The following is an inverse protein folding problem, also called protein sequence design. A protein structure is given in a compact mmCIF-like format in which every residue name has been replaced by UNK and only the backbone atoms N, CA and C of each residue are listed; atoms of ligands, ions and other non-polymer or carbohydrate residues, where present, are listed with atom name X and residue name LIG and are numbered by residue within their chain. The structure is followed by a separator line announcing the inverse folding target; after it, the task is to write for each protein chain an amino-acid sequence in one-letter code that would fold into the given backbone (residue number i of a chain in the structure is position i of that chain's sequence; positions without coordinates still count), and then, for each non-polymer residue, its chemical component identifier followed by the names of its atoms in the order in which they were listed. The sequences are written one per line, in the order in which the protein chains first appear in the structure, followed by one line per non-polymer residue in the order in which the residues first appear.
data_IF_388611893293
#
_entry.id   IF_388611893293
#
_cell.length_a   1.000
_cell.length_b   1.000
_cell.length_c   1.000
_cell.angle_alpha   90.00
_cell.angle_beta   90.00
_cell.angle_gamma   90.00
#
_symmetry.space_group_name_H-M   'P 1'
#
loop_
_entity.id
_entity.type
_entity.pdbx_description
1 polymer ?
#
# COMPACT_ATOMS: atom_id res chain seq x y z
N UNK A 1 34.00 -4.89 32.97
CA UNK A 1 33.55 -6.21 32.67
C UNK A 1 32.21 -4.97 31.46
N UNK A 2 32.52 -4.80 30.53
CA UNK A 2 31.49 -4.31 28.83
C UNK A 2 30.69 -4.90 29.13
N UNK A 3 29.42 -4.19 29.40
CA UNK A 3 28.13 -4.71 29.37
C UNK A 3 27.91 -4.07 27.63
N UNK A 4 27.95 -4.80 26.44
CA UNK A 4 27.98 -4.47 25.21
C UNK A 4 26.12 -4.78 25.40
N UNK A 5 25.62 -3.60 25.32
CA UNK A 5 24.28 -3.53 24.81
C UNK A 5 24.36 -3.73 23.92
N UNK A 6 23.62 -5.01 23.33
CA UNK A 6 23.29 -5.36 21.92
C UNK A 6 22.08 -4.27 22.10
N UNK A 7 21.98 -3.46 21.26
CA UNK A 7 20.92 -2.68 20.52
C UNK A 7 20.38 -3.43 19.40
N UNK A 8 19.27 -4.36 19.95
CA UNK A 8 18.73 -5.19 19.09
C UNK A 8 17.95 -3.71 17.97
N UNK A 9 18.48 -3.90 16.54
CA UNK A 9 18.06 -3.26 15.50
C UNK A 9 16.79 -3.03 15.29
N UNK A 10 15.68 -2.03 15.79
CA UNK A 10 14.50 -2.13 15.60
C UNK A 10 13.80 -1.72 14.24
N UNK A 11 14.00 -3.07 13.77
CA UNK A 11 13.22 -2.14 12.60
C UNK A 11 12.00 -1.43 12.48
N UNK A 12 11.95 -0.54 11.73
CA UNK A 12 11.19 0.73 11.68
C UNK A 12 9.96 -0.34 11.13
N UNK A 13 8.43 0.04 11.87
CA UNK A 13 6.96 -0.16 11.04
C UNK A 13 6.62 0.75 10.14
N UNK A 14 6.03 0.25 9.31
CA UNK A 14 5.43 0.79 7.83
C UNK A 14 4.17 0.12 7.82
N UNK A 15 3.50 0.97 6.99
CA UNK A 15 2.15 0.90 6.27
C UNK A 15 2.73 0.88 4.79
N UNK A 16 1.59 0.33 4.04
CA UNK A 16 1.43 0.26 2.74
C UNK A 16 0.18 0.82 2.30
N UNK A 17 -0.16 1.77 1.59
CA UNK A 17 -1.25 1.57 1.06
C UNK A 17 -1.29 2.18 -0.29
N UNK A 18 -2.40 0.41 -1.20
CA UNK A 18 -1.87 0.78 -2.47
C UNK A 18 -3.47 0.85 -3.27
N UNK A 19 -3.50 1.89 -4.27
CA UNK A 19 -4.61 2.53 -4.68
C UNK A 19 -5.17 4.45 -3.92
N UNK A 20 -3.80 4.60 -3.93
CA UNK A 20 -4.28 5.93 -3.63
C UNK A 20 -4.07 6.89 -4.82
N UNK A 21 -5.56 7.73 -4.46
CA UNK A 21 -5.78 8.82 -5.84
C UNK A 21 -5.42 9.83 -5.31
N UNK A 22 -7.20 10.75 -5.25
CA UNK A 22 -6.80 12.15 -5.46
C UNK A 22 -6.59 11.99 -3.49
N UNK A 23 -6.05 13.34 -3.43
CA UNK A 23 -5.81 13.77 -2.30
C UNK A 23 -6.92 13.71 -1.08
N UNK A 24 -8.33 14.40 -1.61
CA UNK A 24 -9.11 13.93 -0.40
C UNK A 24 -9.77 12.45 -0.65
N UNK A 25 -9.40 11.40 -1.11
CA UNK A 25 -9.79 9.85 -1.54
C UNK A 25 -9.26 9.29 -0.19
N UNK A 26 -9.93 8.27 0.57
CA UNK A 26 -10.07 7.38 1.13
C UNK A 26 -8.34 7.19 1.64
N UNK A 27 -8.07 6.58 0.35
CA UNK A 27 -6.73 5.96 0.83
C UNK A 27 -5.10 6.88 0.98
N UNK A 28 -5.84 8.33 0.59
CA UNK A 28 -5.09 9.29 1.17
C UNK A 28 -4.91 10.07 2.48
N UNK A 29 -6.43 9.65 3.00
CA UNK A 29 -6.86 9.58 4.58
C UNK A 29 -6.13 8.48 5.28
N UNK A 30 -6.15 7.50 4.62
CA UNK A 30 -5.68 6.54 5.30
C UNK A 30 -3.82 6.49 5.33
N UNK A 31 -3.30 7.18 4.40
CA UNK A 31 -1.82 7.48 4.26
C UNK A 31 -1.75 8.35 5.72
N UNK A 32 -2.41 9.40 5.69
CA UNK A 32 -1.86 10.62 6.34
C UNK A 32 -2.41 10.32 8.36
N UNK A 33 -3.26 9.25 8.24
CA UNK A 33 -3.45 8.52 9.53
C UNK A 33 -2.55 7.96 10.23
N UNK A 34 -2.19 6.87 9.50
CA UNK A 34 -1.03 5.62 9.81
C UNK A 34 0.21 6.68 10.01
N UNK A 35 0.94 7.39 9.31
CA UNK A 35 1.85 8.74 9.28
C UNK A 35 2.06 9.45 10.71
N UNK A 36 0.23 10.18 11.12
CA UNK A 36 0.19 10.70 11.97
C UNK A 36 0.58 9.10 13.58
N UNK A 37 -0.24 8.31 13.66
CA UNK A 37 0.20 7.34 14.24
C UNK A 37 1.84 6.75 14.49
N UNK A 38 2.80 7.72 13.84
CA UNK A 38 4.41 7.38 13.74
C UNK A 38 4.82 6.20 12.71
N UNK A 39 3.66 5.67 11.71
CA UNK A 39 4.25 4.35 10.86
C UNK A 39 5.36 5.28 9.84
N UNK A 40 5.83 4.75 8.93
CA UNK A 40 6.86 5.25 7.94
C UNK A 40 5.64 4.79 6.81
N UNK A 41 4.74 5.05 5.86
CA UNK A 41 4.05 5.38 4.75
C UNK A 41 4.22 5.29 3.37
N UNK A 42 4.38 3.99 2.69
CA UNK A 42 4.61 3.63 1.30
C UNK A 42 2.82 4.18 0.59
N UNK A 43 2.93 4.94 0.04
CA UNK A 43 1.63 5.79 -0.58
C UNK A 43 2.04 5.07 -2.19
N UNK A 44 1.26 4.26 -2.53
CA UNK A 44 1.36 3.50 -3.89
C UNK A 44 -0.28 3.85 -4.46
N UNK A 45 0.30 3.69 -5.59
CA UNK A 45 -0.52 4.15 -6.67
C UNK A 45 -0.28 4.55 -8.42
N UNK A 46 -0.98 4.65 -8.82
CA UNK A 46 -0.66 4.54 -10.74
C UNK A 46 -0.44 5.80 -11.31
N UNK A 47 -0.40 7.15 -10.51
CA UNK A 47 -0.31 8.84 -10.41
C UNK A 47 0.78 9.39 -10.02
N UNK A 48 1.59 9.14 -10.43
CA UNK A 48 2.91 9.77 -9.13
C UNK A 48 2.69 10.88 -8.72
N UNK A 49 2.02 11.74 -9.59
CA UNK A 49 1.84 13.08 -8.77
C UNK A 49 1.14 13.22 -8.26
N UNK A 50 -0.19 12.52 -7.96
CA UNK A 50 -1.13 12.73 -6.83
C UNK A 50 -0.50 11.41 -5.30
N UNK A 51 -0.09 10.63 -5.69
CA UNK A 51 0.82 10.23 -4.59
C UNK A 51 2.14 10.83 -3.80
N UNK A 52 2.60 11.57 -4.64
CA UNK A 52 3.77 12.71 -4.43
C UNK A 52 3.46 13.40 -4.04
N UNK A 53 2.32 14.14 -4.20
CA UNK A 53 1.53 15.63 -3.26
C UNK A 53 0.91 14.79 -1.76
N UNK A 54 0.04 13.75 -1.74
CA UNK A 54 0.01 12.84 -0.45
C UNK A 54 1.13 12.59 0.09
N UNK A 55 2.45 11.88 -0.35
CA UNK A 55 3.88 12.24 0.83
C UNK A 55 4.14 13.21 1.11
N UNK A 56 4.39 14.43 0.25
CA UNK A 56 4.43 15.72 0.79
C UNK A 56 3.77 16.42 1.76
N UNK A 57 2.47 15.96 1.77
CA UNK A 57 1.73 16.81 2.86
C UNK A 57 1.62 15.80 3.79
N UNK A 58 2.25 14.48 3.81
CA UNK A 58 2.94 14.10 5.27
C UNK A 58 3.79 14.32 5.26
N UNK A 59 5.10 14.66 4.90
CA UNK A 59 6.54 15.25 5.39
C UNK A 59 6.12 16.49 5.75
N UNK A 60 5.48 17.76 5.17
CA UNK A 60 4.91 18.70 5.79
C UNK A 60 4.53 18.78 7.26
N UNK A 61 3.97 17.47 7.58
CA UNK A 61 3.70 17.07 9.19
C UNK A 61 4.60 16.52 9.97
N UNK A 62 5.92 16.27 9.62
CA UNK A 62 6.76 15.85 10.22
C UNK A 62 6.74 14.25 9.93
N UNK A 63 5.80 13.61 9.34
CA UNK A 63 5.57 12.23 9.15
C UNK A 63 6.81 11.66 8.10
N UNK A 64 6.85 10.11 8.12
CA UNK A 64 7.44 9.93 6.60
C UNK A 64 6.59 8.95 5.98
N UNK A 65 6.73 9.32 4.49
CA UNK A 65 6.19 8.93 3.32
C UNK A 65 7.34 8.23 2.13
N UNK A 66 6.50 7.46 1.32
CA UNK A 66 7.18 7.23 0.23
C UNK A 66 6.44 7.08 -0.85
N UNK A 67 6.48 8.06 -1.51
CA UNK A 67 5.92 7.40 -3.05
C UNK A 67 6.00 6.70 -4.00
N UNK A 68 5.30 5.74 -3.98
CA UNK A 68 5.78 4.74 -5.16
C UNK A 68 4.99 4.35 -5.64
N UNK A 69 5.27 4.25 -7.09
CA UNK A 69 4.32 4.40 -8.46
C UNK A 69 4.18 2.92 -8.66
N UNK A 70 3.00 2.41 -9.06
CA UNK A 70 2.59 1.09 -8.50
C UNK A 70 0.83 1.18 -9.47
N UNK A 71 0.93 -0.27 -10.56
CA UNK A 71 -0.22 -0.87 -11.31
C UNK A 71 -0.23 -1.94 -10.49
N UNK A 72 -1.36 -1.83 -10.04
CA UNK A 72 -1.82 -2.95 -8.64
C UNK A 72 -2.03 -4.64 -9.54
N UNK A 73 -2.61 -4.04 -10.95
CA UNK A 73 -2.74 -5.12 -11.73
C UNK A 73 -1.36 -6.42 -12.31
N UNK A 74 -0.32 -5.39 -12.28
CA UNK A 74 1.36 -6.07 -12.55
C UNK A 74 1.64 -6.30 -11.47
N UNK A 75 1.90 -8.16 -11.30
CA UNK A 75 2.58 -8.56 -10.40
C UNK A 75 4.42 -8.28 -10.38
N UNK A 76 5.26 -7.95 -11.20
CA UNK A 76 6.18 -7.49 -10.67
C UNK A 76 6.67 -6.12 -10.40
N UNK A 77 5.44 -5.24 -10.68
CA UNK A 77 5.33 -3.78 -9.73
C UNK A 77 5.27 -4.24 -8.47
N UNK A 78 4.02 -5.21 -8.10
CA UNK A 78 3.36 -5.47 -6.44
C UNK A 78 4.67 -6.17 -5.77
N UNK A 79 5.37 -7.10 -6.77
CA UNK A 79 6.72 -7.78 -6.13
C UNK A 79 8.02 -6.54 -5.88
N UNK A 80 8.18 -5.66 -6.79
CA UNK A 80 8.79 -4.65 -6.73
C UNK A 80 9.04 -3.32 -5.25
N UNK A 81 7.77 -3.48 -4.87
CA UNK A 81 7.29 -3.01 -4.01
C UNK A 81 7.56 -3.17 -2.64
N UNK A 82 7.42 -4.90 -2.36
CA UNK A 82 7.13 -5.66 -1.20
C UNK A 82 8.89 -5.45 -0.92
N UNK A 83 9.45 -5.92 -2.01
CA UNK A 83 11.51 -6.11 -2.31
C UNK A 83 11.58 -5.10 -1.64
N UNK A 84 11.32 -3.80 -2.15
CA UNK A 84 12.07 -2.64 -1.49
C UNK A 84 11.76 -3.06 0.00
N UNK A 85 10.71 -3.01 0.63
CA UNK A 85 10.65 -2.81 1.85
C UNK A 85 10.94 -3.51 2.59
N UNK A 86 11.43 -5.03 2.08
CA UNK A 86 12.17 -5.75 2.74
C UNK A 86 13.56 -5.59 2.70
N UNK A 87 14.16 -4.90 1.50
CA UNK A 87 15.67 -4.78 1.28
C UNK A 87 16.15 -3.43 2.86
N UNK A 88 15.19 -2.51 2.72
CA UNK A 88 15.12 -1.62 3.86
C UNK A 88 15.28 -2.17 5.58
N UNK A 89 14.94 -3.28 5.58
CA UNK A 89 14.40 -4.13 7.17
C UNK A 89 14.06 -3.71 7.55
N UNK A 90 12.46 -3.06 6.69
CA UNK A 90 11.27 -2.76 7.60
C UNK A 90 10.52 -3.67 8.38
N UNK A 91 9.51 -3.90 8.71
CA UNK A 91 8.51 -4.30 9.70
C UNK A 91 6.89 -3.69 8.39
N UNK A 92 6.31 -4.85 8.16
CA UNK A 92 4.82 -4.27 7.59
C UNK A 92 4.23 -4.62 8.69
N UNK A 93 3.17 -3.46 9.45
CA UNK A 93 2.04 -3.40 9.89
C UNK A 93 0.97 -3.89 9.02
N UNK A 94 1.29 -3.07 8.30
CA UNK A 94 -0.29 -3.38 7.75
C UNK A 94 -0.23 -2.93 5.85
N UNK A 95 -1.11 -3.57 5.32
CA UNK A 95 -1.50 -3.24 3.89
C UNK A 95 -2.71 -2.85 3.94
N UNK A 96 -3.35 -1.97 3.29
CA UNK A 96 -4.00 -1.83 2.81
C UNK A 96 -4.33 -1.46 1.46
N UNK A 97 -5.30 -2.72 0.48
CA UNK A 97 -5.73 -2.25 -0.87
C UNK A 97 -6.72 -1.57 -0.94
N UNK A 98 -6.91 -0.65 -1.88
CA UNK A 98 -7.63 0.33 -1.91
C UNK A 98 -7.99 0.94 -3.25
N UNK A 99 -8.01 -0.21 -3.75
CA UNK A 99 -7.56 -0.70 -5.47
C UNK A 99 -9.24 -0.68 -5.89
N UNK A 100 -9.99 0.37 -6.81
CA UNK A 100 -11.04 0.29 -6.84
C UNK A 100 -11.79 0.98 -7.80
N UNK A 101 -12.56 0.72 -8.80
CA UNK A 101 -13.40 1.80 -9.53
C UNK A 101 -14.50 1.75 -9.20
N UNK A 102 -14.89 2.97 -8.39
CA UNK A 102 -16.65 3.40 -8.25
C UNK A 102 -17.12 4.08 -9.77
N UNK A 103 -16.84 3.41 -10.61
CA UNK A 103 -17.71 3.51 -12.45
C UNK A 103 -18.99 2.87 -12.43
N UNK A 104 -20.21 4.07 -11.96
CA UNK A 104 -21.45 3.64 -12.48
C UNK A 104 -22.01 2.76 -13.56
N UNK A 105 -22.45 1.69 -13.81
CA UNK A 105 -22.87 1.16 -14.74
C UNK A 105 -24.32 0.61 -14.72
N UNK A 106 -24.98 0.72 -16.06
CA UNK A 106 -26.68 -0.27 -15.87
C UNK A 106 -25.88 -1.32 -16.05
N UNK A 107 -26.35 -2.38 -15.34
CA UNK A 107 -25.91 -3.78 -15.73
C UNK A 107 -26.58 -4.20 -17.34
N UNK A 108 -27.64 -4.18 -17.35
CA UNK A 108 -28.47 -4.70 -18.90
C UNK A 108 -27.64 -4.03 -20.05
N UNK A 109 -26.53 -3.11 -19.86
CA UNK A 109 -26.06 -2.36 -21.28
C UNK A 109 -24.59 -2.17 -21.23
N UNK A 110 -24.08 -2.97 -19.79
CA UNK A 110 -22.67 -3.70 -19.56
C UNK A 110 -21.97 -4.31 -20.53
N UNK A 111 -21.28 -4.15 -21.17
CA UNK A 111 -20.21 -5.38 -22.17
C UNK A 111 -19.57 -6.21 -21.40
N UNK A 112 -18.97 -7.21 -21.83
CA UNK A 112 -18.34 -7.86 -21.14
C UNK A 112 -16.59 -7.81 -20.72
N UNK A 113 -16.49 -6.66 -21.62
CA UNK A 113 -15.10 -6.25 -21.21
C UNK A 113 -15.05 -5.23 -20.14
N UNK A 114 -16.34 -4.66 -19.83
CA UNK A 114 -16.36 -3.43 -18.57
C UNK A 114 -15.74 -4.82 -17.35
N UNK A 115 -16.76 -5.56 -17.26
CA UNK A 115 -16.82 -6.81 -16.28
C UNK A 115 -15.46 -7.49 -16.30
N UNK A 116 -14.65 -7.41 -17.17
CA UNK A 116 -13.44 -8.04 -17.09
C UNK A 116 -12.64 -6.84 -16.57
N UNK A 117 -12.33 -6.09 -16.63
CA UNK A 117 -11.89 -4.93 -16.39
C UNK A 117 -12.08 -4.33 -14.86
N UNK A 118 -13.55 -4.25 -14.02
CA UNK A 118 -13.79 -4.55 -13.18
C UNK A 118 -12.79 -5.75 -12.28
N UNK A 119 -12.84 -6.74 -12.90
CA UNK A 119 -12.45 -8.28 -11.81
C UNK A 119 -11.09 -7.97 -12.12
N UNK A 120 -10.36 -7.48 -13.25
CA UNK A 120 -8.97 -7.44 -13.32
C UNK A 120 -8.85 -6.39 -12.48
N UNK A 121 -9.49 -4.87 -11.97
CA UNK A 121 -8.61 -4.11 -11.52
C UNK A 121 -9.20 -3.90 -9.99
N UNK A 122 -10.32 -5.18 -9.69
CA UNK A 122 -10.36 -5.17 -7.94
C UNK A 122 -9.99 -6.65 -7.69
N UNK A 123 -10.74 -7.39 -7.95
CA UNK A 123 -9.92 -8.72 -7.27
C UNK A 123 -8.86 -9.74 -7.99
N UNK A 124 -8.22 -9.16 -9.45
CA UNK A 124 -7.22 -10.00 -9.56
C UNK A 124 -5.97 -8.93 -8.85
N UNK A 125 -5.87 -7.73 -8.82
CA UNK A 125 -5.19 -6.86 -7.93
C UNK A 125 -4.53 -7.27 -6.87
N UNK A 126 -5.82 -7.13 -6.08
CA UNK A 126 -6.56 -7.87 -4.64
C UNK A 126 -5.82 -9.27 -3.95
N UNK A 127 -5.70 -10.20 -5.46
CA UNK A 127 -5.37 -11.61 -5.08
C UNK A 127 -3.86 -11.18 -5.34
N UNK A 128 -2.88 -10.17 -5.96
CA UNK A 128 -1.42 -10.48 -6.46
C UNK A 128 -1.07 -9.79 -5.42
N UNK A 129 -1.64 -8.54 -4.60
CA UNK A 129 -1.48 -7.82 -3.26
C UNK A 129 -0.95 -8.60 -2.30
N UNK A 130 -2.24 -9.83 -1.57
CA UNK A 130 -2.36 -10.76 -0.98
C UNK A 130 -1.07 -11.97 -1.07
N UNK A 131 -0.77 -12.41 -2.07
CA UNK A 131 0.00 -13.32 -2.47
C UNK A 131 1.51 -12.80 -1.90
N UNK A 132 1.61 -11.09 -2.20
CA UNK A 132 3.14 -10.62 -1.96
C UNK A 132 3.29 -10.41 -0.66
N UNK A 133 1.66 -9.61 0.16
CA UNK A 133 2.03 -9.55 1.71
C UNK A 133 2.00 -10.80 2.22
N UNK A 134 1.35 -11.33 2.32
CA UNK A 134 1.14 -12.71 2.75
C UNK A 134 2.03 -14.07 3.49
N UNK A 135 2.98 -13.59 2.53
CA UNK A 135 4.09 -14.38 2.57
C UNK A 135 5.06 -13.49 3.59
N UNK A 136 5.30 -12.35 3.49
CA UNK A 136 6.43 -11.53 4.19
C UNK A 136 5.61 -11.64 5.96
N UNK A 137 4.14 -11.28 5.93
CA UNK A 137 3.46 -11.51 7.06
C UNK A 137 3.66 -12.71 8.10
N UNK A 138 3.70 -14.05 6.96
CA UNK A 138 3.68 -15.39 7.83
C UNK A 138 5.31 -15.07 8.44
N UNK A 139 6.49 -15.02 7.52
CA UNK A 139 7.83 -15.38 7.95
C UNK A 139 8.05 -13.94 9.17
N UNK A 140 7.11 -12.73 9.08
CA UNK A 140 7.30 -11.95 10.04
C UNK A 140 6.52 -12.02 11.44
N UNK A 141 5.75 -12.95 11.12
CA UNK A 141 4.74 -13.33 12.19
C UNK A 141 3.58 -12.35 12.76
N UNK A 142 3.67 -11.48 12.19
CA UNK A 142 2.52 -10.27 12.41
C UNK A 142 1.90 -9.29 10.67
N UNK A 143 1.42 -8.84 10.95
CA UNK A 143 0.88 -8.14 9.69
C UNK A 143 -1.29 -8.13 9.37
N UNK A 144 -1.32 -7.33 8.90
CA UNK A 144 -2.83 -6.94 8.54
C UNK A 144 -3.26 -6.45 7.15
N UNK A 145 -3.84 -7.25 6.48
CA UNK A 145 -4.35 -6.82 5.11
C UNK A 145 -5.62 -6.95 5.35
N UNK A 146 -5.99 -5.14 4.50
CA UNK A 146 -7.23 -4.63 4.81
C UNK A 146 -7.29 -4.57 3.01
N UNK A 147 -9.08 -4.65 2.98
CA UNK A 147 -9.72 -4.33 1.42
C UNK A 147 -10.38 -3.42 1.94
N UNK A 148 -10.51 -2.66 1.01
CA UNK A 148 -11.52 -0.94 1.46
C UNK A 148 -12.55 -1.26 -0.32
N UNK A 149 -13.18 -2.24 -0.44
CA UNK A 149 -14.27 -2.90 -1.45
C UNK A 149 -14.89 -2.08 -2.28
#
# INVERSE_FOLDING_TARGET
MSMTSATLDKKQDCAVVIGVGASQGIGAAVCRLFAKEGLKVYVAGRTFQKIEAVAAQIHANAGEAVAFRLDAEDIHQVQALFDTITSQNERITAVIHNVGGNIPSIFLRSPLSFFTQMWQSTFLSAYLVSQSCLKIFKDQNHGTLIFTG
#
